data_IF_508890943494
#
_entry.id   IF_508890943494
#
_cell.length_a   1.000
_cell.length_b   1.000
_cell.length_c   1.000
_cell.angle_alpha   90.00
_cell.angle_beta   90.00
_cell.angle_gamma   90.00
#
_symmetry.space_group_name_H-M   'P 1'
#
loop_
_entity.id
_entity.type
_entity.pdbx_description
1 polymer ?
#
# COMPACT_ATOMS: atom_id res chain seq x y z
N UNK A 1 8.53 7.27 3.22
CA UNK A 1 9.17 7.38 4.51
C UNK A 1 10.20 6.88 5.03
N UNK A 2 11.39 6.99 5.41
CA UNK A 2 12.62 5.96 6.11
C UNK A 2 13.58 6.98 6.86
N UNK A 3 14.13 5.76 8.03
CA UNK A 3 15.05 6.32 9.24
C UNK A 3 16.41 6.49 8.55
N UNK A 4 17.21 7.03 9.49
CA UNK A 4 18.61 7.41 9.12
C UNK A 4 19.41 6.27 8.82
N UNK A 5 18.88 5.15 8.39
CA UNK A 5 19.78 3.80 8.44
C UNK A 5 18.83 3.24 6.76
N UNK A 6 18.31 3.99 6.69
CA UNK A 6 17.13 3.58 5.50
C UNK A 6 16.12 2.53 5.87
N UNK A 7 15.68 2.11 6.85
CA UNK A 7 14.69 1.48 7.22
C UNK A 7 13.67 2.04 7.44
N UNK A 8 12.35 1.38 6.25
CA UNK A 8 11.05 2.11 5.97
C UNK A 8 10.54 2.00 7.10
N UNK A 9 9.92 3.35 7.50
CA UNK A 9 8.83 4.07 8.70
C UNK A 9 7.44 3.69 8.27
N UNK A 10 7.64 4.17 6.87
CA UNK A 10 6.15 3.75 6.35
C UNK A 10 6.23 3.94 4.69
N UNK A 11 5.29 3.67 4.29
CA UNK A 11 4.86 3.68 2.67
C UNK A 11 3.66 4.47 2.41
N UNK A 12 3.31 5.39 2.94
CA UNK A 12 2.12 6.28 3.04
C UNK A 12 2.06 6.85 1.61
N UNK A 13 1.23 7.29 1.45
CA UNK A 13 0.30 8.57 0.13
C UNK A 13 0.44 9.50 0.79
N UNK A 14 1.10 10.00 -0.17
CA UNK A 14 1.96 11.91 -0.27
C UNK A 14 0.84 12.52 -1.05
N UNK A 15 -0.10 13.13 -0.63
CA UNK A 15 -0.94 14.41 -1.63
C UNK A 15 -0.17 15.54 -1.13
N UNK A 16 -0.10 16.45 -2.55
CA UNK A 16 0.24 17.85 -2.39
C UNK A 16 -0.88 18.95 -2.83
N UNK A 17 -1.18 19.00 -1.85
CA UNK A 17 -2.86 20.35 -2.18
C UNK A 17 -2.39 21.75 -2.60
N UNK A 18 -1.05 21.94 -2.15
CA UNK A 18 -0.48 23.40 -2.40
C UNK A 18 1.20 23.16 -2.75
N UNK A 19 1.66 24.57 -3.11
CA UNK A 19 3.26 24.55 -3.32
C UNK A 19 3.87 24.52 -1.68
N UNK A 20 3.21 24.19 -0.77
CA UNK A 20 3.45 24.64 0.58
C UNK A 20 2.54 23.93 1.84
N UNK A 21 1.51 22.87 1.03
CA UNK A 21 0.57 22.37 2.00
C UNK A 21 0.90 20.53 1.63
N UNK A 22 1.56 20.06 2.45
CA UNK A 22 1.09 18.50 2.10
C UNK A 22 0.21 17.27 2.51
N UNK A 23 0.05 16.51 2.56
CA UNK A 23 -0.88 15.35 3.52
C UNK A 23 0.02 14.23 3.32
N UNK A 24 0.25 13.26 3.82
CA UNK A 24 0.66 12.06 4.50
C UNK A 24 -0.42 11.03 5.08
N UNK A 25 -0.67 10.39 4.46
CA UNK A 25 -2.34 9.33 4.36
C UNK A 25 -1.59 7.83 4.65
N UNK A 26 -1.20 7.37 6.01
CA UNK A 26 -0.42 6.04 6.25
C UNK A 26 -1.48 5.36 6.28
N UNK A 27 -1.24 3.99 5.71
CA UNK A 27 -2.05 2.70 6.15
C UNK A 27 -2.50 2.40 7.60
N UNK A 28 -1.22 2.16 7.70
CA UNK A 28 -0.97 2.15 9.63
C UNK A 28 0.11 2.99 10.30
N UNK A 29 0.61 2.34 11.69
CA UNK A 29 1.45 3.03 12.31
C UNK A 29 1.54 4.74 12.38
N UNK A 30 2.22 5.06 13.09
CA UNK A 30 2.40 6.69 14.17
C UNK A 30 3.42 7.11 13.39
N UNK A 31 2.98 7.90 12.42
CA UNK A 31 4.01 9.08 11.16
C UNK A 31 3.92 10.41 11.74
N UNK A 32 2.79 10.66 12.56
CA UNK A 32 2.70 12.03 13.12
C UNK A 32 3.84 12.10 14.00
N UNK A 33 4.01 10.98 14.73
CA UNK A 33 5.11 11.49 16.41
C UNK A 33 6.60 11.62 15.37
N UNK A 34 6.90 11.04 14.26
CA UNK A 34 7.90 10.63 13.52
C UNK A 34 7.98 11.53 12.65
N UNK A 35 6.85 13.04 12.00
CA UNK A 35 7.96 13.60 11.24
C UNK A 35 7.62 14.94 12.31
N UNK A 36 7.13 14.93 13.07
CA UNK A 36 7.11 16.08 14.59
C UNK A 36 8.36 15.71 14.86
N UNK A 37 9.23 15.00 15.68
CA UNK A 37 10.22 14.55 15.87
C UNK A 37 11.53 14.60 14.83
N UNK A 38 11.60 14.54 13.49
CA UNK A 38 12.35 15.22 12.54
C UNK A 38 12.24 16.70 12.02
N UNK A 39 11.22 17.31 12.22
CA UNK A 39 11.09 18.77 12.00
C UNK A 39 11.48 19.33 13.60
N UNK A 40 11.32 18.73 14.23
CA UNK A 40 12.08 20.03 15.75
C UNK A 40 13.80 20.26 15.08
N UNK A 41 14.74 19.85 14.53
CA UNK A 41 15.60 19.71 13.98
C UNK A 41 15.99 20.32 12.91
N UNK A 42 14.83 20.31 12.11
CA UNK A 42 14.47 21.04 10.55
C UNK A 42 15.48 22.39 10.57
N UNK A 43 15.38 22.72 9.73
CA UNK A 43 15.71 23.77 9.48
C UNK A 43 14.67 24.54 8.68
N UNK A 44 13.46 24.25 8.19
CA UNK A 44 12.38 24.77 7.27
C UNK A 44 11.52 24.98 8.50
N UNK A 45 10.93 25.85 8.38
CA UNK A 45 9.38 26.81 9.20
C UNK A 45 8.46 25.96 8.43
N UNK A 46 7.79 24.70 9.44
CA UNK A 46 6.76 23.73 8.87
C UNK A 46 6.02 23.43 10.28
N UNK A 47 4.41 23.52 10.47
CA UNK A 47 3.83 22.87 11.25
C UNK A 47 3.28 21.27 10.63
N UNK A 48 3.05 20.35 11.76
CA UNK A 48 2.99 19.09 11.78
C UNK A 48 1.86 18.39 12.61
N UNK A 49 0.46 18.81 12.02
CA UNK A 49 -0.70 17.84 12.40
C UNK A 49 -1.09 17.50 12.18
N UNK A 50 -2.23 16.51 12.80
CA UNK A 50 -3.14 15.82 12.21
C UNK A 50 -3.97 16.62 11.94
N UNK A 51 -4.95 16.37 10.74
CA UNK A 51 -6.16 16.85 10.22
C UNK A 51 -7.04 16.73 10.64
N UNK A 52 -8.51 17.24 10.79
CA UNK A 52 -10.21 17.00 10.88
C UNK A 52 -10.10 16.19 9.28
N UNK A 53 -9.61 15.35 9.15
CA UNK A 53 -9.86 13.98 8.36
C UNK A 53 -10.15 12.67 8.05
N UNK A 54 -11.62 12.35 7.43
CA UNK A 54 -11.82 11.44 7.61
C UNK A 54 -11.86 10.54 5.87
N UNK A 55 -11.26 9.58 5.78
CA UNK A 55 -11.47 8.84 4.38
C UNK A 55 -12.60 7.59 3.97
N UNK A 56 -13.42 8.40 2.97
CA UNK A 56 -14.28 7.21 3.09
C UNK A 56 -13.96 7.12 1.19
N UNK A 57 -13.32 5.37 1.31
CA UNK A 57 -13.04 4.84 0.14
C UNK A 57 -14.47 4.59 -1.08
N UNK A 58 -14.19 4.88 -2.34
CA UNK A 58 -15.37 4.24 -3.10
C UNK A 58 -14.50 3.45 -4.46
N UNK A 59 -14.75 2.39 -4.67
CA UNK A 59 -13.69 1.23 -5.34
C UNK A 59 -14.52 0.25 -6.13
N UNK A 60 -13.88 -0.20 -6.99
CA UNK A 60 -14.67 -1.13 -8.26
C UNK A 60 -14.75 -0.42 -9.40
N UNK A 61 -15.26 -1.24 -10.82
CA UNK A 61 -15.06 -0.86 -12.24
C UNK A 61 -16.11 0.18 -12.48
N UNK A 62 -16.95 0.04 -11.52
CA UNK A 62 -18.46 1.37 -11.18
C UNK A 62 -18.15 2.79 -10.78
N UNK A 63 -16.88 2.33 -10.28
CA UNK A 63 -16.85 3.89 -9.46
C UNK A 63 -16.37 4.90 -10.16
N UNK A 64 -15.45 5.23 -11.22
CA UNK A 64 -16.06 6.26 -11.83
C UNK A 64 -17.36 6.98 -12.55
N UNK A 65 -18.17 6.16 -12.51
CA UNK A 65 -19.49 6.26 -13.00
C UNK A 65 -19.73 7.11 -11.64
N UNK A 66 -20.14 6.12 -10.47
CA UNK A 66 -20.36 7.21 -9.23
C UNK A 66 -19.66 8.31 -9.07
N UNK A 67 -18.36 8.36 -9.02
CA UNK A 67 -18.10 9.64 -9.08
C UNK A 67 -18.61 10.78 -10.37
N UNK A 68 -18.29 10.67 -11.20
CA UNK A 68 -19.10 10.84 -12.23
C UNK A 68 -20.33 11.94 -11.98
N UNK A 69 -21.10 10.83 -11.46
CA UNK A 69 -22.94 11.49 -11.36
C UNK A 69 -22.92 12.02 -9.68
N UNK A 70 -21.68 11.54 -8.61
CA UNK A 70 -21.89 12.79 -7.76
C UNK A 70 -20.99 13.91 -7.68
N UNK A 71 -20.38 14.28 -8.74
CA UNK A 71 -19.47 15.65 -9.15
C UNK A 71 -20.03 16.03 -10.15
N UNK A 72 -20.88 15.56 -10.85
CA UNK A 72 -21.57 16.01 -12.23
C UNK A 72 -20.26 16.41 -13.49
N UNK A 73 -19.77 15.26 -13.32
CA UNK A 73 -18.22 15.34 -14.49
C UNK A 73 -17.29 15.84 -13.73
N UNK A 74 -16.94 16.80 -12.75
CA UNK A 74 -15.70 17.47 -12.46
C UNK A 74 -14.44 17.09 -12.49
N UNK A 75 -14.72 15.77 -12.11
CA UNK A 75 -13.58 14.85 -11.26
C UNK A 75 -12.78 13.45 -12.24
N UNK A 76 -13.52 13.63 -13.25
CA UNK A 76 -13.52 12.19 -14.80
C UNK A 76 -12.10 12.38 -14.94
N UNK A 77 -11.35 13.56 -14.97
CA UNK A 77 -9.86 13.45 -15.65
C UNK A 77 -8.99 13.38 -14.53
N UNK A 78 -9.40 13.26 -13.25
CA UNK A 78 -8.67 12.84 -12.20
C UNK A 78 -7.40 11.78 -12.18
N UNK A 79 -6.25 11.70 -12.69
CA UNK A 79 -5.49 10.71 -12.61
C UNK A 79 -4.62 10.04 -11.11
N UNK A 80 -4.23 8.87 -11.49
CA UNK A 80 -3.93 8.40 -10.34
C UNK A 80 -2.91 9.09 -9.75
N UNK A 81 -2.76 8.67 -8.57
CA UNK A 81 -2.07 9.54 -7.30
C UNK A 81 -2.16 11.05 -7.82
N UNK A 82 -3.45 11.50 -8.23
CA UNK A 82 -4.00 12.99 -7.94
C UNK A 82 -5.09 13.00 -7.10
N UNK A 83 -4.88 14.11 -6.05
CA UNK A 83 -5.94 14.79 -5.53
C UNK A 83 -6.35 15.94 -5.47
N UNK A 84 -7.41 16.65 -5.40
CA UNK A 84 -7.84 18.06 -5.82
C UNK A 84 -8.55 18.40 -4.60
N UNK A 85 -8.79 19.36 -3.96
CA UNK A 85 -9.75 20.06 -2.82
C UNK A 85 -11.43 19.88 -3.50
N UNK A 86 -12.50 19.87 -3.15
CA UNK A 86 -13.98 19.63 -3.84
C UNK A 86 -14.96 20.16 -2.56
N UNK A 87 -15.97 19.83 -3.42
CA UNK A 87 -17.10 19.87 -1.69
C UNK A 87 -18.25 18.78 -2.92
N UNK A 88 -19.07 18.34 -1.98
CA UNK A 88 -19.92 17.90 -2.77
C UNK A 88 -21.15 18.37 -1.57
N UNK A 89 -22.20 18.65 -2.16
CA UNK A 89 -23.91 19.48 -1.28
C UNK A 89 -22.76 20.60 -0.19
N UNK A 90 -21.69 20.96 -0.49
CA UNK A 90 -21.32 21.96 0.64
C UNK A 90 -20.65 21.13 1.42
N UNK A 91 -20.19 19.93 1.10
CA UNK A 91 -19.53 19.01 2.29
C UNK A 91 -18.11 19.21 1.76
N UNK A 92 -17.00 20.14 2.43
CA UNK A 92 -15.90 19.97 2.27
C UNK A 92 -14.96 18.55 2.18
N UNK A 93 -14.45 18.69 1.15
CA UNK A 93 -13.67 17.26 0.74
C UNK A 93 -12.26 17.53 0.11
N UNK A 94 -11.08 16.41 -0.10
CA UNK A 94 -10.36 16.47 -0.74
C UNK A 94 -10.70 15.08 -1.30
N UNK A 95 -10.91 15.08 -2.80
CA UNK A 95 -10.85 13.86 -3.71
C UNK A 95 -9.93 13.40 -4.42
N UNK A 96 -9.20 12.43 -3.83
CA UNK A 96 -7.78 11.20 -4.66
C UNK A 96 -8.07 10.21 -4.98
N UNK A 97 -7.23 9.88 -6.40
CA UNK A 97 -7.57 8.95 -7.45
C UNK A 97 -6.42 7.49 -6.40
N UNK A 98 -6.81 7.60 -5.11
CA UNK A 98 -5.82 6.43 -4.78
C UNK A 98 -6.86 4.97 -4.25
N UNK A 99 -6.50 4.43 -3.53
CA UNK A 99 -7.05 2.94 -2.69
C UNK A 99 -6.23 1.54 -2.62
N UNK A 100 -6.69 0.94 -1.82
CA UNK A 100 -5.95 -0.52 -1.27
C UNK A 100 -6.57 -1.84 -1.75
N UNK A 101 -6.68 -1.65 -2.73
CA UNK A 101 -7.85 -2.88 -3.32
C UNK A 101 -7.32 -3.47 -4.74
N UNK A 102 -6.10 -2.57 -5.74
CA UNK A 102 -6.11 -2.65 -6.77
C UNK A 102 -7.08 -2.25 -7.69
N UNK A 103 -8.15 -2.03 -7.62
CA UNK A 103 -9.33 -1.33 -8.79
C UNK A 103 -9.23 -0.20 -8.51
N UNK A 104 -9.82 0.56 -9.46
CA UNK A 104 -10.22 1.59 -9.83
C UNK A 104 -10.37 2.20 -8.62
N UNK A 105 -10.31 3.43 -7.77
CA UNK A 105 -11.29 4.04 -6.54
C UNK A 105 -10.73 4.78 -6.16
N UNK A 106 -11.51 5.87 -5.47
CA UNK A 106 -11.00 7.00 -5.36
C UNK A 106 -11.34 6.92 -3.51
N UNK A 107 -10.68 7.85 -2.96
CA UNK A 107 -10.59 8.54 -1.21
C UNK A 107 -11.20 9.80 -1.43
N UNK A 108 -12.39 9.77 -0.94
CA UNK A 108 -13.31 11.19 -0.66
C UNK A 108 -12.77 11.20 1.15
N UNK A 109 -11.89 12.25 1.31
CA UNK A 109 -11.20 13.01 2.35
C UNK A 109 -11.98 13.66 3.03
N UNK A 110 -13.07 13.92 4.16
CA UNK A 110 -14.03 14.44 4.49
C UNK A 110 -13.32 15.28 5.45
N UNK A 111 -13.60 16.64 5.49
CA UNK A 111 -12.55 17.74 6.39
C UNK A 111 -14.09 18.19 7.11
N UNK A 112 -15.11 17.71 7.64
CA UNK A 112 -15.83 17.75 8.91
C UNK A 112 -16.65 16.45 9.25
N UNK A 113 -15.97 16.18 10.19
CA UNK A 113 -16.24 14.29 10.75
C UNK A 113 -17.61 14.92 11.18
N UNK A 114 -18.68 15.96 11.78
CA UNK A 114 -19.94 15.91 11.82
C UNK A 114 -20.83 15.91 10.44
N UNK A 115 -20.05 16.06 9.08
CA UNK A 115 -20.76 15.86 8.33
C UNK A 115 -20.76 14.19 7.56
N UNK A 116 -20.25 13.13 8.89
CA UNK A 116 -20.16 11.91 7.68
C UNK A 116 -21.29 11.40 7.46
N UNK A 117 -22.05 11.30 8.54
CA UNK A 117 -23.17 10.01 8.00
C UNK A 117 -24.00 10.87 6.39
N UNK A 118 -23.99 12.25 6.50
CA UNK A 118 -24.43 12.74 5.63
C UNK A 118 -23.61 12.68 3.87
N UNK A 119 -22.71 12.40 3.98
CA UNK A 119 -21.84 12.16 3.30
C UNK A 119 -22.09 10.35 2.70
N UNK A 120 -21.78 9.58 3.45
CA UNK A 120 -22.18 8.19 3.45
C UNK A 120 -23.77 8.03 2.86
N UNK A 121 -24.55 9.00 3.03
CA UNK A 121 -25.94 8.60 2.47
C UNK A 121 -25.98 9.35 1.17
N UNK A 122 -25.71 10.33 0.82
CA UNK A 122 -25.20 10.94 -0.49
C UNK A 122 -24.86 10.14 -0.93
N UNK A 123 -23.47 8.75 -0.82
CA UNK A 123 -22.76 8.32 -1.98
C UNK A 123 -23.59 6.57 -1.82
N UNK A 124 -24.33 6.60 -0.80
CA UNK A 124 -25.01 4.66 -0.82
C UNK A 124 -26.14 5.15 -1.46
N UNK A 125 -27.11 6.71 -1.78
CA UNK A 125 -28.37 7.08 -2.08
C UNK A 125 -27.43 6.97 -4.11
N UNK A 126 -26.50 7.91 -4.38
CA UNK A 126 -26.12 7.73 -5.98
C UNK A 126 -25.70 6.68 -6.06
N UNK A 127 -25.43 5.48 -5.50
CA UNK A 127 -24.63 4.53 -5.78
C UNK A 127 -25.41 2.90 -5.73
N UNK A 128 -26.84 3.48 -5.55
CA UNK A 128 -27.77 2.11 -5.43
C UNK A 128 -27.93 1.43 -7.38
N UNK A 129 -27.82 1.96 -8.49
CA UNK A 129 -27.92 2.13 -9.73
C UNK A 129 -26.61 1.27 -10.05
N UNK A 130 -25.81 1.74 -9.39
CA UNK A 130 -24.71 0.84 -9.52
C UNK A 130 -24.43 -0.59 -8.41
N UNK A 131 -25.43 -0.70 -8.05
CA UNK A 131 -24.79 -2.12 -6.89
C UNK A 131 -23.82 -1.63 -6.13
N UNK A 132 -23.91 -0.35 -5.87
CA UNK A 132 -22.53 -0.39 -4.45
C UNK A 132 -23.50 -1.24 -2.89
N UNK A 133 -21.99 -1.52 -2.17
CA UNK A 133 -22.41 -2.68 -1.32
C UNK A 133 -21.38 -1.94 -0.16
N UNK A 134 -21.59 -1.61 1.18
CA UNK A 134 -20.76 -1.27 2.36
C UNK A 134 -19.51 -2.73 1.89
N UNK A 135 -18.03 -2.23 2.21
CA UNK A 135 -16.88 -3.07 1.95
C UNK A 135 -16.13 -2.56 3.16
N UNK A 136 -15.37 -3.59 3.71
CA UNK A 136 -13.84 -3.31 4.51
C UNK A 136 -12.88 -3.84 3.21
N UNK A 137 -11.21 -3.55 4.17
CA UNK A 137 -10.43 -3.74 3.63
C UNK A 137 -10.81 -5.29 3.42
N UNK A 138 -10.01 -5.89 2.26
CA UNK A 138 -9.85 -6.93 1.76
C UNK A 138 -8.19 -7.36 1.37
N UNK A 139 -8.11 -8.37 2.51
CA UNK A 139 -6.60 -9.07 1.83
C UNK A 139 -6.33 -10.00 0.70
N UNK A 140 -6.88 -10.23 0.21
CA UNK A 140 -6.91 -11.45 -1.21
C UNK A 140 -6.62 -10.38 -1.82
N UNK A 141 -7.54 -9.22 -2.21
CA UNK A 141 -7.34 -7.95 -3.09
C UNK A 141 -6.25 -7.13 -3.16
N UNK A 142 -5.54 -6.71 -1.79
CA UNK A 142 -4.70 -6.24 -1.83
C UNK A 142 -3.12 -7.60 -2.10
N UNK A 143 -3.29 -8.28 -1.82
CA UNK A 143 -2.45 -9.27 -2.16
C UNK A 143 -2.72 -9.60 -3.54
N UNK A 144 -3.27 -9.79 -4.53
CA UNK A 144 -3.14 -10.26 -6.01
C UNK A 144 -3.60 -8.85 -6.49
N UNK A 145 -3.74 -7.31 -6.15
CA UNK A 145 -3.40 -6.34 -6.76
C UNK A 145 -1.24 -5.87 -6.06
N UNK A 146 -1.36 -7.14 -5.45
CA UNK A 146 0.67 -6.11 -4.92
C UNK A 146 1.09 -5.34 -3.78
N UNK A 147 0.07 -5.44 -3.43
CA UNK A 147 0.12 -4.04 -2.18
C UNK A 147 0.35 -4.90 -0.84
N UNK A 148 1.21 -3.65 -0.68
CA UNK A 148 1.92 -4.08 0.72
C UNK A 148 1.56 -3.99 1.88
N UNK A 149 1.43 -4.11 3.27
CA UNK A 149 0.53 -3.53 4.30
C UNK A 149 1.68 -3.58 5.18
N UNK A 150 2.15 -2.30 5.66
CA UNK A 150 2.80 -2.40 6.95
C UNK A 150 2.96 -2.63 8.10
N UNK A 151 3.36 -3.19 9.21
CA UNK A 151 3.89 -3.78 9.75
C UNK A 151 3.78 -5.69 9.84
N UNK A 152 3.14 -5.89 8.51
CA UNK A 152 2.84 -7.25 8.23
C UNK A 152 3.93 -8.19 6.89
N UNK A 153 3.96 -6.88 6.01
CA UNK A 153 4.69 -7.40 4.69
C UNK A 153 6.05 -6.48 4.74
N UNK A 154 5.90 -5.38 5.61
CA UNK A 154 7.05 -4.16 4.97
C UNK A 154 7.18 -3.66 6.91
N UNK A 155 8.24 -3.79 7.47
CA UNK A 155 8.95 -3.40 8.79
C UNK A 155 9.84 -2.16 8.86
N UNK A 156 10.67 -1.62 9.66
CA UNK A 156 11.64 -0.85 9.68
C UNK A 156 13.44 -1.56 9.64
N UNK A 157 12.73 -3.03 9.24
CA UNK A 157 14.21 -3.85 9.26
C UNK A 157 14.39 -3.87 7.64
N UNK A 158 13.37 -3.42 6.44
CA UNK A 158 13.47 -3.72 5.24
C UNK A 158 13.37 -1.92 5.07
N UNK A 159 14.08 -1.79 3.30
CA UNK A 159 14.56 -0.92 3.32
C UNK A 159 13.75 -0.37 1.42
N UNK A 160 13.73 0.08 1.33
CA UNK A 160 13.14 0.51 -0.22
C UNK A 160 13.63 -0.29 -1.29
N UNK A 161 14.52 -0.72 -1.52
CA UNK A 161 15.05 -1.53 -2.35
C UNK A 161 14.87 -3.05 -2.00
N UNK A 162 14.12 -3.56 -0.86
CA UNK A 162 13.72 -5.06 -0.33
C UNK A 162 12.68 -4.89 -0.73
N UNK A 163 12.07 -4.19 -0.83
CA UNK A 163 10.45 -4.08 -1.33
C UNK A 163 9.75 -3.90 -2.57
N UNK A 164 11.10 -3.60 -3.61
CA UNK A 164 10.67 -3.11 -4.94
C UNK A 164 9.84 -1.84 -5.09
N UNK A 165 10.40 -1.07 -4.11
CA UNK A 165 9.78 0.54 -4.04
C UNK A 165 11.16 1.28 -4.04
N UNK A 166 12.42 1.21 -4.68
CA UNK A 166 13.40 1.45 -5.09
C UNK A 166 13.65 2.40 -6.03
N UNK A 167 12.55 2.13 -6.73
CA UNK A 167 11.74 2.86 -8.30
C UNK A 167 11.21 4.77 -7.22
N UNK A 168 10.99 4.98 -6.09
CA UNK A 168 10.10 5.88 -5.33
C UNK A 168 11.84 6.46 -4.40
N UNK A 169 12.76 6.11 -4.83
CA UNK A 169 14.01 6.50 -3.85
C UNK A 169 15.36 6.91 -5.31
N UNK A 170 15.26 8.28 -5.28
CA UNK A 170 16.80 9.09 -5.77
C UNK A 170 17.44 9.74 -4.54
N UNK A 171 18.70 8.55 -4.73
CA UNK A 171 19.73 9.37 -3.84
C UNK A 171 20.69 10.08 -4.49
N UNK A 172 20.19 10.35 -5.63
CA UNK A 172 21.45 11.36 -6.50
C UNK A 172 21.12 12.69 -6.64
N UNK A 173 19.17 12.59 -6.20
CA UNK A 173 19.32 14.54 -6.26
C UNK A 173 19.77 15.15 -5.40
N UNK A 174 20.20 16.40 -5.49
CA UNK A 174 20.66 17.37 -4.63
C UNK A 174 20.02 17.53 -3.34
N UNK A 175 19.19 17.76 -2.91
CA UNK A 175 18.38 17.79 -1.82
C UNK A 175 18.43 16.72 -0.49
N UNK A 176 18.72 16.88 0.12
CA UNK A 176 19.44 15.71 1.48
C UNK A 176 17.62 15.20 2.05
N UNK A 177 17.56 14.34 2.40
CA UNK A 177 16.83 13.35 2.80
C UNK A 177 17.12 12.51 4.11
N UNK A 178 16.34 11.78 5.03
CA UNK A 178 16.07 11.36 5.63
C UNK A 178 16.45 10.06 5.54
N UNK A 179 17.67 9.41 5.62
CA UNK A 179 18.28 7.83 5.45
C UNK A 179 18.77 7.76 3.91
N UNK A 180 19.06 9.01 2.98
CA UNK A 180 19.51 9.11 1.81
C UNK A 180 21.74 8.45 1.98
N UNK A 181 22.10 8.95 2.98
CA UNK A 181 23.12 8.10 3.04
C UNK A 181 23.34 6.76 3.06
N UNK A 182 22.27 6.09 4.21
CA UNK A 182 22.14 4.85 4.13
C UNK A 182 21.90 4.00 2.69
N UNK A 183 20.98 4.43 2.19
CA UNK A 183 19.95 4.19 0.80
C UNK A 183 20.86 3.97 -0.39
N UNK A 184 21.82 5.03 -0.20
CA UNK A 184 23.01 5.20 -1.45
C UNK A 184 24.29 3.94 -1.18
N UNK A 185 24.31 3.73 -0.09
CA UNK A 185 25.39 2.71 0.24
C UNK A 185 24.83 1.01 -0.26
N UNK A 186 23.37 1.00 0.23
CA UNK A 186 22.68 -0.38 -0.04
C UNK A 186 22.29 -0.23 -1.19
N UNK A 187 22.09 0.71 -2.40
CA UNK A 187 21.85 0.59 -3.60
C UNK A 187 23.10 0.23 -4.35
N UNK A 188 24.02 0.73 -3.60
CA UNK A 188 25.57 0.58 -4.42
C UNK A 188 25.61 -1.22 -4.14
N UNK A 189 25.69 -1.89 -2.96
CA UNK A 189 26.28 -2.99 -2.55
C UNK A 189 24.84 -4.12 -2.75
N UNK A 190 23.88 -3.39 -3.06
CA UNK A 190 22.54 -4.60 -3.39
C UNK A 190 21.78 -4.96 -2.43
N UNK A 191 20.71 -5.05 -1.94
CA UNK A 191 19.94 -5.34 -1.07
C UNK A 191 20.45 -6.80 -0.63
N UNK A 192 20.64 -7.66 0.71
CA UNK A 192 20.84 -8.58 1.30
C UNK A 192 19.50 -9.50 0.78
N UNK A 193 18.49 -9.03 1.00
CA UNK A 193 17.23 -9.71 0.96
C UNK A 193 16.55 -9.16 0.10
N UNK A 194 14.93 -9.60 -0.64
CA UNK A 194 14.53 -9.38 -1.54
C UNK A 194 12.75 -9.66 -0.76
N UNK A 195 11.47 -9.10 -0.91
CA UNK A 195 10.63 -9.51 -1.49
C UNK A 195 9.62 -10.24 -2.47
N UNK A 196 9.45 -11.23 -2.18
CA UNK A 196 9.27 -12.17 -3.59
C UNK A 196 7.49 -12.33 -3.52
N UNK A 197 6.71 -12.63 -4.47
CA UNK A 197 6.02 -12.96 -5.20
C UNK A 197 6.30 -14.20 -4.82
N UNK A 198 5.16 -14.88 -4.07
CA UNK A 198 5.20 -16.50 -4.57
C UNK A 198 3.66 -17.44 -4.86
N UNK A 199 3.93 -18.73 -5.49
CA UNK A 199 2.97 -19.38 -5.90
C UNK A 199 3.20 -20.46 -4.53
N UNK A 200 2.32 -21.15 -3.63
CA UNK A 200 2.14 -22.09 -2.87
C UNK A 200 1.64 -23.40 -3.43
N UNK A 201 1.85 -24.60 -2.79
CA UNK A 201 1.33 -25.97 -3.54
C UNK A 201 1.02 -26.50 -1.91
N UNK A 202 -0.20 -27.32 -2.76
CA UNK A 202 -1.24 -27.73 -1.25
C UNK A 202 -2.70 -27.24 -1.48
N UNK A 203 -3.46 -27.43 -0.48
CA UNK A 203 -5.02 -27.14 -0.07
C UNK A 203 -4.81 -25.45 -0.06
N UNK A 204 -6.44 -25.06 -0.56
CA UNK A 204 -6.49 -23.63 -0.24
C UNK A 204 -6.32 -22.92 1.07
N UNK A 205 -5.72 -22.02 0.74
CA UNK A 205 -5.27 -21.52 2.37
C UNK A 205 -6.22 -20.32 2.49
N UNK A 206 -7.35 -20.82 3.35
CA UNK A 206 -8.67 -19.88 3.52
C UNK A 206 -8.95 -18.90 4.37
N UNK A 207 -7.52 -18.52 5.09
CA UNK A 207 -7.50 -17.48 6.23
C UNK A 207 -5.90 -17.14 5.83
N UNK A 208 -5.62 -15.88 5.86
CA UNK A 208 -4.04 -15.11 6.25
C UNK A 208 -3.57 -15.72 7.16
N UNK A 209 -2.14 -16.43 7.16
CA UNK A 209 -1.56 -16.89 8.38
C UNK A 209 -1.38 -15.75 9.84
N UNK A 210 -2.12 -15.81 11.24
CA UNK A 210 -1.25 -15.04 12.15
C UNK A 210 -0.38 -15.37 12.40
N UNK A 211 0.67 -15.99 12.04
CA UNK A 211 2.21 -15.41 12.62
C UNK A 211 2.76 -15.87 10.88
N UNK A 212 3.85 -15.29 10.61
CA UNK A 212 5.28 -15.51 9.57
C UNK A 212 5.01 -16.75 9.55
N UNK A 213 5.06 -17.61 8.38
CA UNK A 213 5.64 -18.77 8.12
C UNK A 213 6.85 -18.54 8.22
N UNK A 214 8.29 -19.88 8.12
CA UNK A 214 9.41 -19.82 8.00
C UNK A 214 9.81 -19.96 6.53
N UNK A 215 10.53 -19.32 5.97
CA UNK A 215 11.01 -20.11 4.38
C UNK A 215 12.42 -20.89 4.99
N UNK A 216 13.10 -22.28 4.76
CA UNK A 216 14.05 -22.99 5.10
C UNK A 216 14.60 -23.13 3.79
N UNK A 217 15.63 -23.19 4.11
CA UNK A 217 17.07 -23.61 3.04
C UNK A 217 17.81 -24.36 3.50
N UNK A 218 18.42 -25.50 3.28
CA UNK A 218 19.40 -26.49 3.93
C UNK A 218 18.94 -26.49 5.26
N UNK A 219 18.10 -26.69 5.80
CA UNK A 219 17.51 -26.89 6.93
C UNK A 219 17.70 -25.67 8.06
N UNK A 220 17.86 -24.63 7.61
CA UNK A 220 17.94 -23.23 8.38
C UNK A 220 16.87 -22.08 8.02
N UNK A 221 16.28 -21.92 8.83
CA UNK A 221 15.35 -20.29 8.88
C UNK A 221 16.08 -19.50 7.86
N UNK A 222 15.93 -19.25 6.89
CA UNK A 222 16.66 -18.04 6.02
C UNK A 222 15.60 -16.90 5.54
N UNK A 223 14.53 -17.02 5.55
CA UNK A 223 13.16 -16.12 5.12
C UNK A 223 11.35 -16.31 6.17
N UNK A 224 10.85 -15.94 5.31
CA UNK A 224 9.50 -15.66 5.91
C UNK A 224 8.56 -15.31 4.69
N UNK A 225 7.47 -15.69 4.93
CA UNK A 225 6.09 -15.60 4.10
C UNK A 225 5.59 -14.58 5.08
N UNK A 226 5.13 -13.35 5.09
CA UNK A 226 4.87 -12.27 5.31
C UNK A 226 3.10 -13.07 5.29
N UNK A 227 2.32 -12.42 3.55
CA UNK A 227 1.08 -12.96 4.20
C UNK A 227 0.33 -14.00 2.98
N UNK A 228 -0.28 -15.03 2.83
CA UNK A 228 -0.74 -15.44 2.02
C UNK A 228 -2.17 -15.84 1.69
N UNK A 229 -2.65 -16.34 1.00
CA UNK A 229 -4.27 -16.14 0.89
C UNK A 229 -4.34 -17.55 -0.70
N UNK A 230 -5.69 -18.12 -0.66
CA UNK A 230 -6.06 -18.73 -1.87
C UNK A 230 -7.15 -17.88 -2.41
N UNK A 231 -6.29 -17.39 -3.84
CA UNK A 231 -7.27 -16.76 -4.69
C UNK A 231 -7.80 -17.12 -5.68
N UNK A 232 -9.65 -16.99 -5.28
CA UNK A 232 -9.88 -17.52 -6.24
C UNK A 232 -10.04 -16.83 -8.04
N UNK A 233 -9.41 -15.71 -8.02
CA UNK A 233 -9.43 -15.02 -9.62
C UNK A 233 -7.94 -15.89 -10.68
N UNK A 234 -7.02 -15.98 -9.35
CA UNK A 234 -5.84 -16.96 -9.83
C UNK A 234 -5.58 -18.11 -9.44
N UNK A 235 -6.92 -19.06 -8.94
CA UNK A 235 -7.12 -20.15 -8.84
C UNK A 235 -5.60 -21.44 -7.84
N UNK A 236 -4.99 -20.30 -7.34
CA UNK A 236 -4.12 -20.64 -6.41
C UNK A 236 -3.69 -20.04 -5.23
N UNK A 237 -3.15 -20.78 -4.69
CA UNK A 237 -1.77 -19.51 -3.47
C UNK A 237 -1.39 -19.07 -3.45
N UNK A 238 -1.33 -17.77 -2.99
CA UNK A 238 -0.50 -16.86 -3.49
C UNK A 238 -0.16 -15.97 -2.53
N UNK A 239 1.33 -15.43 -2.46
CA UNK A 239 1.74 -14.66 -1.08
C UNK A 239 2.93 -14.03 -1.63
N UNK A 240 3.65 -13.11 -0.70
CA UNK A 240 4.67 -12.49 -0.37
C UNK A 240 6.01 -13.50 0.71
N UNK A 241 6.95 -13.28 0.13
CA UNK A 241 8.03 -13.98 0.78
C UNK A 241 8.88 -13.34 0.92
N UNK A 242 9.88 -12.74 2.11
CA UNK A 242 11.18 -12.10 2.34
C UNK A 242 12.02 -13.31 2.55
N UNK A 243 12.42 -13.52 1.24
CA UNK A 243 14.12 -14.56 1.21
C UNK A 243 15.18 -13.53 0.70
N UNK A 244 17.15 -14.23 1.00
CA UNK A 244 17.66 -13.57 0.67
C UNK A 244 17.64 -13.47 -0.81
N UNK A 245 18.49 -12.33 -1.80
CA UNK A 245 18.44 -11.91 -2.74
C UNK A 245 18.80 -13.24 -4.26
N UNK A 246 19.89 -14.15 -3.18
CA UNK A 246 20.36 -15.44 -3.84
C UNK A 246 18.91 -16.04 -4.16
N UNK A 247 17.90 -16.29 -3.01
CA UNK A 247 16.71 -17.54 -3.53
C UNK A 247 15.84 -16.30 -4.07
N UNK A 248 16.11 -15.07 -4.59
CA UNK A 248 14.80 -14.35 -4.71
C UNK A 248 14.64 -14.47 -6.23
N UNK A 249 15.09 -15.05 -7.48
CA UNK A 249 15.12 -15.72 -8.56
C UNK A 249 13.45 -16.10 -9.10
N UNK A 250 13.11 -15.76 -10.07
CA UNK A 250 11.63 -16.56 -10.23
C UNK A 250 12.43 -17.59 -10.64
N UNK A 251 11.12 -18.33 -10.40
CA UNK A 251 11.58 -20.38 -10.79
C UNK A 251 12.24 -20.85 -9.59
N UNK A 252 12.59 -19.76 -8.37
CA UNK A 252 12.85 -20.59 -7.26
C UNK A 252 12.43 -21.50 -6.51
N UNK A 253 12.51 -22.34 -6.24
CA UNK A 253 11.95 -23.65 -5.09
C UNK A 253 12.06 -23.21 -3.98
N UNK A 254 11.00 -22.91 -3.17
CA UNK A 254 11.01 -22.68 -1.66
C UNK A 254 10.37 -23.64 -0.70
N UNK A 255 11.28 -23.60 0.57
CA UNK A 255 10.50 -24.62 0.96
C UNK A 255 9.84 -23.89 2.21
N UNK A 256 8.20 -23.82 2.34
CA UNK A 256 7.82 -22.79 3.53
C UNK A 256 7.50 -24.04 4.34
N UNK A 257 7.45 -23.30 5.98
CA UNK A 257 7.48 -24.27 7.54
C UNK A 257 5.71 -23.54 7.60
N UNK A 258 4.80 -25.05 7.27
CA UNK A 258 3.25 -24.46 7.64
C UNK A 258 3.08 -24.71 8.93
N UNK A 259 1.60 -24.76 9.16
CA UNK A 259 0.88 -25.12 10.33
C UNK A 259 0.54 -26.26 10.27
N UNK A 260 0.78 -27.37 9.07
CA UNK A 260 0.40 -28.46 9.18
C UNK A 260 2.09 -29.52 8.41
N UNK A 261 2.81 -28.65 7.93
CA UNK A 261 4.26 -29.08 7.53
C UNK A 261 4.81 -28.66 6.82
N UNK A 262 5.84 -28.79 5.55
CA UNK A 262 6.25 -28.22 5.12
C UNK A 262 5.70 -28.13 3.63
N UNK A 263 5.99 -27.19 2.82
CA UNK A 263 4.81 -27.11 1.59
C UNK A 263 6.17 -25.97 0.77
N UNK A 264 5.75 -26.91 -0.50
CA UNK A 264 6.65 -26.33 -1.35
C UNK A 264 6.02 -24.97 -2.11
N UNK A 265 6.52 -24.04 -2.51
CA UNK A 265 6.80 -22.74 -3.22
C UNK A 265 7.49 -22.07 -3.97
N UNK A 266 7.20 -21.38 -4.98
CA UNK A 266 7.94 -20.91 -6.29
C UNK A 266 7.71 -19.46 -6.08
N UNK A 267 8.55 -19.48 -6.57
CA UNK A 267 8.95 -17.40 -6.43
C UNK A 267 8.14 -16.96 -8.59
N UNK A 268 7.59 -16.37 -8.16
CA UNK A 268 7.21 -15.62 -8.71
C UNK A 268 6.84 -14.04 -9.23
N UNK A 269 6.52 -13.59 -9.98
CA UNK A 269 6.22 -12.19 -10.45
C UNK A 269 4.64 -11.84 -9.63
N UNK A 270 4.90 -10.23 -9.23
CA UNK A 270 3.46 -9.91 -8.86
C UNK A 270 3.55 -8.35 -9.22
N UNK A 271 2.09 -8.03 -9.06
CA UNK A 271 0.98 -8.16 -9.07
C UNK A 271 0.76 -9.36 -9.77
N UNK A 272 -0.06 -10.23 -9.20
CA UNK A 272 -0.93 -11.59 -9.81
C UNK A 272 -1.99 -10.93 -10.54
N UNK A 273 -2.69 -9.97 -10.09
CA UNK A 273 -3.34 -9.22 -11.09
C UNK A 273 -3.07 -7.89 -11.59
N UNK A 274 -3.63 -7.80 -13.04
CA UNK A 274 -3.14 -6.61 -13.86
C UNK A 274 -3.47 -5.26 -12.65
N UNK A 275 -2.80 -4.07 -12.13
CA UNK A 275 -3.11 -3.14 -11.41
C UNK A 275 -4.57 -2.33 -12.34
N UNK A 276 -6.03 -2.49 -12.55
CA UNK A 276 -6.75 -1.89 -12.78
C UNK A 276 -7.02 -0.39 -12.51
N UNK A 277 -6.50 -0.28 -11.23
CA UNK A 277 -6.09 1.15 -10.77
C UNK A 277 -5.27 2.10 -11.78
N UNK A 278 -4.26 1.76 -12.18
CA UNK A 278 -3.39 2.98 -12.97
C UNK A 278 -4.46 2.87 -14.43
N UNK A 279 -5.05 2.32 -15.10
CA UNK A 279 -5.99 2.73 -16.11
C UNK A 279 -6.77 3.98 -16.42
N UNK A 280 -6.69 4.57 -17.20
CA UNK A 280 -7.33 6.11 -17.49
C UNK A 280 -8.53 5.54 -17.51
#
# INVERSE_FOLDING_TARGET
LTDQKGGVVNDAVLLRLADDQFWISPGDSDVLLWIQGVAINSPLDVEVFEPDASPLQIGGPKAPMLIDKLFNGAHNDLRFYRAVETSLNGIPMIIGRTGWSGEISYELYLRDHKRGNELWELVREAGQEFNIVPAAPNTTRSIEGGLLSYASDITREDCPYTIDLGRLVDVDQEINFVGKAALAKIKEAGPARKLVGIFIDGDAITAPPEQRWCVINEGKKTGYVSRCIYSPRVKRNIGFANVPTELAGIGTSLTIKGPTGHLTATVCDFPWIPAERIKR
#
